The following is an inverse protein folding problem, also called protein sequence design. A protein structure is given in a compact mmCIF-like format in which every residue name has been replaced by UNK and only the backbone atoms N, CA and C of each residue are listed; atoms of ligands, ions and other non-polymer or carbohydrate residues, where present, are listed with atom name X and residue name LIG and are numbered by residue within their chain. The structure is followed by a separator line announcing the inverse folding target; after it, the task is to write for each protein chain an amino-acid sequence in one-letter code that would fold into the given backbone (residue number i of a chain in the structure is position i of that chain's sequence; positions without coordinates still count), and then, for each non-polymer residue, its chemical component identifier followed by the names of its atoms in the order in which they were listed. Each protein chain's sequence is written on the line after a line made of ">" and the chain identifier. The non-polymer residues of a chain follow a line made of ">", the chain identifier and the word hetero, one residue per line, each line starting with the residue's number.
data_IF_829464666461
#
_entry.id   IF_829464666461
#
_cell.length_a   1.000
_cell.length_b   1.000
_cell.length_c   1.000
_cell.angle_alpha   90.00
_cell.angle_beta   90.00
_cell.angle_gamma   90.00
#
_symmetry.space_group_name_H-M   'P 1'
#
loop_
_entity.id
_entity.type
_entity.pdbx_description
1 polymer ?
#
# COMPACT_ATOMS: atom_id res chain seq x y z
N UNK A 1 35.05 -18.93 -29.26
CA UNK A 1 33.51 -19.47 -28.68
C UNK A 1 33.48 -18.70 -27.23
N UNK A 2 32.22 -17.99 -27.70
CA UNK A 2 31.68 -17.56 -26.15
C UNK A 2 32.02 -15.72 -25.34
N UNK A 3 31.30 -14.56 -25.93
CA UNK A 3 31.37 -13.32 -25.41
C UNK A 3 30.60 -13.92 -23.97
N UNK A 4 30.94 -12.69 -22.76
CA UNK A 4 30.09 -11.85 -21.66
C UNK A 4 30.99 -11.05 -20.97
N UNK A 5 30.70 -9.83 -21.21
CA UNK A 5 30.98 -9.28 -19.74
C UNK A 5 30.10 -9.02 -18.85
N UNK A 6 30.03 -8.89 -17.85
CA UNK A 6 29.26 -8.24 -16.66
C UNK A 6 29.88 -6.96 -15.45
N UNK A 7 29.66 -5.72 -15.89
CA UNK A 7 30.13 -4.53 -15.26
C UNK A 7 28.87 -4.09 -14.49
N UNK A 8 29.12 -4.41 -13.22
CA UNK A 8 28.47 -3.67 -12.01
C UNK A 8 28.81 -2.66 -11.61
N UNK A 9 28.56 -1.44 -12.09
CA UNK A 9 29.17 -0.29 -11.74
C UNK A 9 28.28 -0.01 -10.51
N UNK A 10 28.67 -0.17 -9.18
CA UNK A 10 28.42 0.31 -7.63
C UNK A 10 28.97 1.68 -7.26
N UNK A 11 28.38 2.84 -7.51
CA UNK A 11 29.26 3.95 -7.67
C UNK A 11 29.30 4.20 -5.75
N UNK A 12 29.94 3.96 -4.81
CA UNK A 12 30.01 4.34 -3.65
C UNK A 12 30.19 6.42 -3.76
N UNK A 13 29.43 7.37 -3.21
CA UNK A 13 29.85 8.41 -2.93
C UNK A 13 30.13 9.17 -1.78
N UNK A 14 31.26 9.04 -1.62
CA UNK A 14 32.25 9.75 -0.77
C UNK A 14 32.06 11.36 -0.35
N UNK A 15 31.75 11.39 0.85
CA UNK A 15 31.19 12.83 1.34
C UNK A 15 32.55 13.28 1.17
N UNK A 16 33.26 14.07 0.25
CA UNK A 16 33.90 14.96 0.95
C UNK A 16 33.59 16.45 1.41
N UNK A 17 33.76 16.22 2.63
CA UNK A 17 33.13 18.17 3.61
C UNK A 17 33.97 19.37 3.60
N UNK A 18 33.51 20.28 3.29
CA UNK A 18 34.12 21.45 2.84
C UNK A 18 34.29 21.99 4.56
N UNK A 19 35.14 22.30 5.02
CA UNK A 19 35.39 22.81 6.24
C UNK A 19 35.24 24.43 6.10
N UNK A 20 34.66 25.71 6.75
CA UNK A 20 34.24 26.66 6.78
C UNK A 20 33.45 27.38 7.10
N UNK A 21 32.77 27.40 8.42
CA UNK A 21 31.60 28.52 9.06
C UNK A 21 30.46 29.10 8.65
N UNK A 22 29.49 28.69 9.26
CA UNK A 22 28.85 30.06 9.51
C UNK A 22 27.33 29.47 8.72
N UNK A 23 25.97 28.52 9.60
CA UNK A 23 25.05 28.21 9.40
C UNK A 23 24.42 27.38 8.34
N UNK A 24 24.04 25.88 8.66
CA UNK A 24 23.77 24.68 7.65
C UNK A 24 22.15 25.06 8.67
N UNK A 25 21.43 25.74 7.57
CA UNK A 25 19.85 25.08 7.56
C UNK A 25 20.37 24.12 5.84
N UNK A 26 19.79 23.44 6.57
CA UNK A 26 19.69 21.83 5.67
C UNK A 26 18.38 21.70 5.09
N UNK A 27 18.34 23.04 4.33
CA UNK A 27 17.12 23.27 3.00
C UNK A 27 17.94 22.03 2.21
N UNK A 28 16.52 21.38 1.27
CA UNK A 28 16.50 20.85 0.02
C UNK A 28 17.25 21.58 -1.19
N UNK A 29 17.72 21.18 -2.03
CA UNK A 29 17.91 21.59 -3.37
C UNK A 29 16.42 22.34 -3.66
N UNK A 30 16.74 23.75 -4.62
CA UNK A 30 16.04 24.34 -5.00
C UNK A 30 14.69 23.24 -6.30
N UNK A 31 15.36 22.35 -6.88
CA UNK A 31 14.98 21.45 -7.64
C UNK A 31 14.31 20.49 -7.02
N UNK A 32 15.06 20.30 -5.54
CA UNK A 32 13.88 19.16 -4.65
C UNK A 32 12.41 19.89 -3.97
N UNK A 33 12.83 21.23 -3.97
CA UNK A 33 11.56 22.04 -3.20
C UNK A 33 10.71 22.06 -4.35
N UNK A 34 11.02 22.47 -6.10
CA UNK A 34 9.99 22.22 -6.65
C UNK A 34 8.80 20.92 -7.11
N UNK A 35 10.22 20.07 -7.07
CA UNK A 35 9.57 18.71 -6.84
C UNK A 35 8.52 18.29 -6.01
N UNK A 36 8.29 18.68 -4.52
CA UNK A 36 7.26 18.79 -3.52
C UNK A 36 6.27 19.49 -3.55
N UNK A 37 6.70 20.65 -4.48
CA UNK A 37 5.51 21.98 -4.92
C UNK A 37 5.31 21.82 -5.87
N UNK A 38 4.52 20.00 -5.66
CA UNK A 38 3.01 20.05 -6.38
C UNK A 38 2.02 20.47 -5.91
N UNK A 39 1.87 21.66 -6.05
CA UNK A 39 -0.13 22.22 -5.68
C UNK A 39 -0.65 21.81 -6.53
N UNK A 40 -1.38 20.59 -6.40
CA UNK A 40 -2.44 19.90 -7.10
C UNK A 40 -3.44 20.65 -6.33
N UNK A 41 -3.62 22.48 -7.14
CA UNK A 41 -4.75 22.55 -7.72
C UNK A 41 -6.03 21.33 -8.64
N UNK A 42 -6.29 21.05 -8.00
CA UNK A 42 -7.15 19.68 -8.84
C UNK A 42 -8.68 20.70 -8.88
N UNK A 43 -8.64 20.87 -9.95
CA UNK A 43 -9.93 21.64 -9.76
C UNK A 43 -11.24 20.26 -9.91
N UNK A 44 -11.58 20.03 -9.00
CA UNK A 44 -12.33 18.30 -8.69
C UNK A 44 -13.61 18.81 -9.86
N UNK A 45 -13.97 18.63 -11.05
CA UNK A 45 -14.48 17.75 -11.70
C UNK A 45 -15.77 16.75 -11.12
N UNK A 46 -16.51 17.28 -10.54
CA UNK A 46 -17.26 16.53 -9.03
C UNK A 46 -16.95 15.78 -7.92
N UNK A 47 -16.72 16.03 -7.12
CA UNK A 47 -16.21 15.60 -5.83
C UNK A 47 -16.61 14.05 -5.37
N UNK A 48 -15.95 13.24 -6.16
CA UNK A 48 -16.66 11.86 -6.08
C UNK A 48 -15.61 11.19 -5.00
N UNK A 49 -16.21 11.45 -3.84
CA UNK A 49 -15.40 11.45 -2.58
C UNK A 49 -15.57 9.95 -2.40
N UNK A 50 -14.84 8.88 -2.25
CA UNK A 50 -14.90 7.98 -1.65
C UNK A 50 -14.51 7.59 0.00
N UNK A 51 -14.82 7.11 0.74
CA UNK A 51 -14.54 6.56 1.90
C UNK A 51 -14.44 5.10 1.96
N UNK A 52 -13.30 4.34 2.15
CA UNK A 52 -13.39 2.73 2.99
C UNK A 52 -13.54 2.83 3.74
N UNK A 53 -13.92 1.74 4.58
CA UNK A 53 -13.70 1.65 5.79
C UNK A 53 -14.16 -0.16 6.23
N UNK A 54 -13.41 -0.63 6.99
CA UNK A 54 -13.49 -2.36 7.45
C UNK A 54 -13.32 -2.33 8.66
N UNK A 55 -14.36 -3.30 8.45
CA UNK A 55 -14.62 -4.28 10.45
C UNK A 55 -14.25 -5.74 10.65
N UNK A 56 -13.68 -5.72 11.47
CA UNK A 56 -13.28 -6.96 11.94
C UNK A 56 -12.66 -8.23 10.51
N UNK A 57 -11.82 -7.53 9.55
CA UNK A 57 -11.55 -8.26 8.51
C UNK A 57 -10.70 -9.31 9.00
N UNK A 58 -10.94 -11.01 8.94
CA UNK A 58 -10.09 -11.76 8.36
C UNK A 58 -10.61 -12.13 7.13
N UNK A 59 -8.90 -12.68 6.92
CA UNK A 59 -8.61 -13.72 5.77
C UNK A 59 -8.44 -15.61 6.20
N UNK A 60 -9.26 -16.30 5.70
CA UNK A 60 -8.45 -17.79 5.60
C UNK A 60 -8.05 -18.27 4.58
N UNK A 61 -7.01 -18.89 4.31
CA UNK A 61 -6.66 -19.94 3.20
C UNK A 61 -6.46 -21.32 3.36
N UNK A 62 -7.41 -21.97 2.58
CA UNK A 62 -7.70 -23.23 2.65
C UNK A 62 -6.40 -23.45 2.12
N UNK A 63 -5.30 -24.71 2.60
CA UNK A 63 -3.86 -25.34 2.33
C UNK A 63 -4.02 -26.90 1.29
N UNK A 64 -3.72 -27.08 0.69
CA UNK A 64 -3.65 -28.84 -0.18
C UNK A 64 -3.69 -29.66 0.71
N UNK A 65 -2.91 -29.33 2.16
CA UNK A 65 -2.76 -30.40 3.49
C UNK A 65 -4.27 -30.41 3.97
N UNK A 66 -5.40 -29.54 3.91
CA UNK A 66 -6.23 -29.87 4.65
C UNK A 66 -6.61 -29.11 5.67
N UNK A 67 -5.54 -28.03 5.72
CA UNK A 67 -5.73 -27.20 7.04
C UNK A 67 -6.21 -25.89 6.41
N UNK A 68 -6.58 -25.39 7.43
CA UNK A 68 -7.03 -23.70 7.07
C UNK A 68 -5.98 -22.69 8.15
N UNK A 69 -5.56 -21.49 7.49
CA UNK A 69 -4.52 -20.78 7.98
C UNK A 69 -5.17 -19.44 8.09
N UNK A 70 -4.85 -18.66 8.97
CA UNK A 70 -5.61 -17.28 9.06
C UNK A 70 -4.32 -16.45 8.02
N UNK A 71 -4.65 -15.53 7.17
CA UNK A 71 -3.64 -14.48 6.48
C UNK A 71 -3.68 -13.15 7.35
N UNK A 72 -4.94 -13.09 7.81
CA UNK A 72 -5.42 -11.76 8.35
C UNK A 72 -6.41 -12.17 9.65
N UNK A 73 -6.26 -11.44 10.55
CA UNK A 73 -7.46 -11.96 11.85
C UNK A 73 -7.49 -9.67 12.05
N UNK A 74 -9.16 -10.26 12.49
CA UNK A 74 -9.78 -9.33 13.46
C UNK A 74 -9.45 -7.84 12.64
N UNK A 75 -8.72 -7.37 11.33
CA UNK A 75 -8.20 -6.10 11.32
C UNK A 75 -9.59 -4.67 11.03
N UNK A 76 -9.50 -4.02 11.41
CA UNK A 76 -10.06 -2.76 11.59
C UNK A 76 -9.65 -1.36 10.88
N UNK A 77 -10.33 -0.69 10.62
CA UNK A 77 -9.65 0.81 9.91
C UNK A 77 -10.37 1.18 8.76
N UNK A 78 -9.82 2.70 7.93
CA UNK A 78 -10.67 3.33 6.83
C UNK A 78 -9.44 3.88 5.83
N UNK A 79 -9.90 4.47 5.30
CA UNK A 79 -9.10 5.39 4.30
C UNK A 79 -10.29 6.26 4.25
N UNK A 80 -9.57 7.45 4.33
CA UNK A 80 -10.09 9.08 4.30
C UNK A 80 -10.11 10.00 2.63
N UNK A 81 -11.31 9.70 2.33
CA UNK A 81 -11.23 10.61 0.96
C UNK A 81 -9.91 11.88 0.67
N UNK A 82 -9.53 12.04 -0.25
CA UNK A 82 -8.57 13.35 -0.31
C UNK A 82 -7.04 13.50 0.64
N UNK A 83 -6.78 12.16 1.38
CA UNK A 83 -5.45 11.58 1.88
C UNK A 83 -5.03 10.29 1.64
N UNK A 84 -3.05 10.74 1.49
CA UNK A 84 -3.08 9.03 1.37
C UNK A 84 -2.87 8.28 2.30
N UNK A 85 -3.51 7.39 1.90
CA UNK A 85 -3.16 6.23 3.68
C UNK A 85 -1.63 5.67 3.20
N UNK A 86 -1.04 5.23 4.31
CA UNK A 86 0.03 4.60 3.79
C UNK A 86 -0.25 2.78 4.32
N UNK A 87 0.27 2.03 3.71
CA UNK A 87 0.03 0.77 4.93
C UNK A 87 1.58 0.13 5.02
N UNK A 88 2.16 0.17 6.20
CA UNK A 88 3.65 -0.33 6.61
C UNK A 88 3.93 -1.65 7.17
N UNK A 89 5.10 -1.99 7.05
CA UNK A 89 5.08 -3.63 8.06
C UNK A 89 5.79 -4.50 7.54
N UNK A 90 6.53 -4.99 7.99
CA UNK A 90 7.78 -6.06 7.66
C UNK A 90 7.15 -6.90 6.77
N UNK A 91 7.92 -7.42 6.40
CA UNK A 91 7.35 -9.10 4.61
C UNK A 91 6.82 -10.19 5.77
N UNK A 92 5.95 -10.40 5.17
CA UNK A 92 5.03 -11.33 5.64
C UNK A 92 3.79 -11.54 6.65
N UNK A 93 3.73 -9.71 6.95
CA UNK A 93 2.81 -8.95 7.50
C UNK A 93 1.45 -9.02 7.22
N UNK A 94 1.21 -8.86 5.80
CA UNK A 94 0.00 -9.45 5.50
C UNK A 94 -0.85 -7.84 4.59
N UNK A 95 0.50 -7.46 4.68
CA UNK A 95 -0.32 -5.86 3.70
C UNK A 95 -0.47 -6.30 2.22
N UNK A 96 -0.36 -7.33 1.67
CA UNK A 96 -0.81 -7.22 0.05
C UNK A 96 -2.12 -7.87 0.40
N UNK A 97 -1.96 -9.02 1.49
CA UNK A 97 -3.34 -9.77 1.74
C UNK A 97 -4.05 -8.81 1.69
N UNK A 98 -4.38 -7.67 2.69
CA UNK A 98 -5.14 -6.57 3.02
C UNK A 98 -5.52 -5.92 1.58
N UNK A 99 -5.25 -5.54 0.81
CA UNK A 99 -4.96 -4.95 -0.54
C UNK A 99 -5.73 -5.37 -0.92
N UNK A 100 -5.58 -7.16 -1.37
CA UNK A 100 -6.19 -7.92 -1.95
C UNK A 100 -7.44 -8.07 -1.08
N UNK A 101 -7.80 -8.65 0.22
CA UNK A 101 -9.18 -8.42 0.86
C UNK A 101 -9.82 -6.99 0.42
N UNK A 102 -9.44 -5.78 0.48
CA UNK A 102 -10.10 -4.68 0.04
C UNK A 102 -10.63 -4.21 -1.40
N UNK A 103 -9.48 -4.86 -2.33
CA UNK A 103 -10.09 -4.75 -3.56
C UNK A 103 -11.00 -6.30 -4.66
N UNK A 104 -11.66 -6.76 -3.57
CA UNK A 104 -12.11 -8.28 -3.86
C UNK A 104 -11.06 -8.92 -4.76
N UNK A 105 -9.82 -8.98 -4.66
CA UNK A 105 -9.08 -9.78 -5.34
C UNK A 105 -8.27 -10.88 -5.01
N UNK A 106 -9.46 -11.78 -3.65
CA UNK A 106 -8.96 -13.13 -3.56
C UNK A 106 -8.69 -14.20 -4.09
N UNK A 107 -7.87 -15.05 -3.64
CA UNK A 107 -7.41 -16.40 -4.41
C UNK A 107 -8.54 -17.15 -4.36
N UNK A 108 -9.25 -18.38 -5.12
CA UNK A 108 -10.19 -18.99 -4.90
C UNK A 108 -10.39 -20.10 -3.79
N UNK A 109 -9.03 -20.61 -2.63
CA UNK A 109 -8.80 -20.88 -1.74
C UNK A 109 -8.38 -20.02 -0.66
N UNK A 110 -9.23 -18.84 -0.53
CA UNK A 110 -9.10 -17.71 0.18
C UNK A 110 -10.71 -17.27 0.87
N UNK A 111 -11.28 -16.90 1.77
CA UNK A 111 -12.35 -17.19 2.51
C UNK A 111 -12.38 -16.01 3.33
N UNK A 112 -12.75 -14.75 3.12
CA UNK A 112 -13.25 -13.41 3.81
C UNK A 112 -14.22 -13.31 4.53
N UNK A 113 -14.40 -12.93 5.70
CA UNK A 113 -14.92 -12.14 7.05
C UNK A 113 -14.89 -11.18 7.07
N UNK A 114 -15.96 -10.75 8.04
CA UNK A 114 -15.66 -8.86 8.72
C UNK A 114 -16.83 -8.02 7.30
N UNK A 115 -17.08 -6.82 7.35
CA UNK A 115 -17.78 -5.94 6.78
C UNK A 115 -16.89 -5.03 6.01
N UNK A 116 -16.93 -5.06 4.85
CA UNK A 116 -15.95 -3.83 3.90
C UNK A 116 -17.33 -2.81 3.62
N UNK A 117 -16.76 -1.50 3.97
CA UNK A 117 -17.57 -0.40 3.30
C UNK A 117 -17.40 0.87 2.39
N UNK A 118 -17.96 1.14 1.62
CA UNK A 118 -17.67 1.98 0.73
C UNK A 118 -18.73 3.03 0.84
N UNK A 119 -18.69 4.51 1.34
CA UNK A 119 -19.11 5.42 1.84
C UNK A 119 -20.46 5.15 2.88
N UNK A 120 -20.06 4.38 4.13
CA UNK A 120 -21.23 3.62 4.98
C UNK A 120 -21.95 2.60 3.93
N UNK A 121 -22.07 2.41 2.97
CA UNK A 121 -23.01 1.02 2.31
C UNK A 121 -21.90 -0.45 2.14
N UNK A 122 -22.40 -1.34 2.40
CA UNK A 122 -21.94 -2.17 2.47
C UNK A 122 -21.42 -3.24 0.57
N UNK A 123 -20.15 -3.21 0.17
CA UNK A 123 -20.23 -3.95 -0.76
C UNK A 123 -20.53 -5.01 -1.55
N UNK A 124 -21.92 -5.27 -1.82
CA UNK A 124 -22.66 -6.26 -2.28
C UNK A 124 -21.65 -7.16 -2.98
N UNK A 125 -20.55 -7.37 -3.30
CA UNK A 125 -19.67 -7.84 -4.07
C UNK A 125 -19.06 -9.61 -3.14
N UNK A 126 -19.22 -8.82 -2.03
CA UNK A 126 -18.91 -10.26 -0.95
C UNK A 126 -20.02 -11.65 -0.96
N UNK A 127 -20.99 -11.38 -1.62
CA UNK A 127 -22.36 -12.36 -1.90
C UNK A 127 -22.09 -13.08 -2.68
N UNK A 128 -21.48 -12.61 -3.36
CA UNK A 128 -21.17 -13.63 -4.35
C UNK A 128 -19.68 -14.61 -4.39
N UNK A 129 -18.83 -14.07 -3.93
CA UNK A 129 -17.60 -14.70 -3.54
C UNK A 129 -17.69 -16.02 -2.77
N UNK A 130 -18.80 -15.81 -2.15
CA UNK A 130 -19.48 -17.16 -0.87
C UNK A 130 -20.32 -18.37 -1.51
N UNK A 131 -20.47 -18.74 -2.99
CA UNK A 131 -21.16 -19.84 -3.59
C UNK A 131 -20.30 -20.09 -4.75
N UNK A 132 -19.02 -19.83 -4.97
CA UNK A 132 -18.23 -20.58 -6.11
C UNK A 132 -17.25 -21.49 -4.78
#
# INVERSE_FOLDING_TARGET
>A
MRNSASHSVMMEIESNKPAGDGTVVGGFTSLSETLWREKTNTEFVGDVSARLTWKDLTVMMYLSNGTTQKALEGLTGYAEPGTLTALMGPSGSGKSTLLDALSVHLAANAFLSGTILLNGRKTSFLSELQLM
#
